data_IF_251932691526
#
_entry.id   IF_251932691526
#
_cell.length_a   1.000
_cell.length_b   1.000
_cell.length_c   1.000
_cell.angle_alpha   90.00
_cell.angle_beta   90.00
_cell.angle_gamma   90.00
#
_symmetry.space_group_name_H-M   'P 1'
#
loop_
_entity.id
_entity.type
_entity.pdbx_description
1 polymer ?
#
# COMPACT_ATOMS: atom_id res chain seq x y z
N UNK A 1 -2.27 -49.24 55.39
CA UNK A 1 -3.15 -49.34 55.04
C UNK A 1 -4.37 -48.80 55.25
N UNK A 2 -4.64 -47.26 55.01
CA UNK A 2 -4.28 -46.76 53.14
C UNK A 2 -3.62 -45.92 52.94
N UNK A 3 -3.51 -45.49 51.44
CA UNK A 3 -2.46 -44.49 50.78
C UNK A 3 -3.26 -43.48 50.52
N UNK A 4 -2.63 -41.79 50.77
CA UNK A 4 -2.97 -40.71 50.45
C UNK A 4 -1.69 -39.93 49.35
N UNK A 5 -2.16 -40.03 48.41
CA UNK A 5 -1.25 -39.76 46.96
C UNK A 5 -1.51 -38.17 46.60
N UNK A 6 -0.62 -37.27 46.53
CA UNK A 6 -0.54 -36.13 46.53
C UNK A 6 -0.46 -35.60 44.76
N UNK A 7 -1.14 -35.55 44.23
CA UNK A 7 -0.95 -35.53 42.72
C UNK A 7 -2.51 -35.51 41.86
N UNK A 8 -2.70 -34.00 42.07
CA UNK A 8 -3.38 -33.46 40.55
C UNK A 8 -2.96 -31.72 40.58
N UNK A 9 -1.90 -31.63 40.26
CA UNK A 9 -1.99 -30.04 39.51
C UNK A 9 -2.64 -29.92 38.49
N UNK A 10 -2.96 -28.59 38.51
CA UNK A 10 -3.02 -27.24 36.97
C UNK A 10 -4.27 -28.39 36.49
N UNK A 11 -5.49 -27.27 36.41
CA UNK A 11 -6.56 -27.55 35.15
C UNK A 11 -6.47 -26.00 34.60
N UNK A 12 -5.27 -26.49 33.74
CA UNK A 12 -4.90 -25.45 32.57
C UNK A 12 -6.40 -24.75 32.06
N UNK A 13 -6.38 -23.67 32.02
CA UNK A 13 -7.67 -22.96 30.86
C UNK A 13 -7.13 -22.81 29.50
N UNK A 14 -7.65 -23.71 28.48
CA UNK A 14 -7.79 -24.14 27.55
C UNK A 14 -8.33 -22.87 26.85
N UNK A 15 -7.85 -22.23 26.07
CA UNK A 15 -8.10 -20.95 25.39
C UNK A 15 -8.27 -21.40 23.95
N UNK A 16 -9.62 -20.84 23.66
CA UNK A 16 -10.13 -21.67 22.08
C UNK A 16 -9.63 -21.06 20.94
N UNK A 17 -8.26 -21.51 19.94
CA UNK A 17 -8.31 -21.33 18.55
C UNK A 17 -8.27 -19.89 18.11
N UNK A 18 -7.11 -19.67 18.40
CA UNK A 18 -6.16 -18.15 17.82
C UNK A 18 -5.71 -19.47 16.48
N UNK A 19 -6.49 -19.15 15.08
CA UNK A 19 -5.84 -19.44 14.15
C UNK A 19 -4.73 -18.73 13.32
N UNK A 20 -3.35 -19.24 14.11
CA UNK A 20 -1.89 -18.70 13.71
C UNK A 20 -2.03 -19.06 12.36
N UNK A 21 -2.25 -17.83 11.36
CA UNK A 21 -1.58 -18.16 9.84
C UNK A 21 0.08 -18.07 9.97
N UNK A 22 0.33 -19.17 9.31
CA UNK A 22 2.21 -19.37 9.54
C UNK A 22 2.41 -18.48 8.44
N UNK A 23 2.55 -17.33 8.14
CA UNK A 23 3.83 -17.33 7.75
C UNK A 23 5.19 -16.92 8.03
N UNK A 24 6.30 -17.76 7.17
CA UNK A 24 7.76 -17.60 7.94
C UNK A 24 7.60 -15.79 7.83
N UNK A 25 8.55 -15.38 9.00
CA UNK A 25 8.74 -14.40 9.42
C UNK A 25 9.73 -13.81 8.18
N UNK A 26 9.15 -12.54 7.63
CA UNK A 26 9.67 -12.18 6.15
C UNK A 26 11.81 -12.38 6.14
N UNK A 27 12.21 -12.78 5.42
CA UNK A 27 13.78 -12.60 5.11
C UNK A 27 14.06 -11.54 5.09
N UNK A 28 15.04 -11.54 6.13
CA UNK A 28 15.91 -10.24 6.29
C UNK A 28 16.87 -9.45 5.33
N UNK A 29 16.60 -10.65 3.67
CA UNK A 29 17.04 -9.92 2.62
C UNK A 29 15.96 -9.40 2.33
N UNK A 30 14.94 -9.18 2.07
CA UNK A 30 13.68 -8.54 1.47
C UNK A 30 13.10 -7.19 2.10
N UNK A 31 13.36 -7.56 3.52
CA UNK A 31 13.46 -6.14 4.41
C UNK A 31 14.86 -5.02 3.63
N UNK A 32 16.10 -5.86 3.78
CA UNK A 32 16.68 -5.02 3.09
C UNK A 32 16.90 -4.25 1.96
N UNK A 33 16.10 -4.78 0.75
CA UNK A 33 15.75 -4.82 -0.68
C UNK A 33 14.73 -3.64 -0.05
N UNK A 34 14.14 -3.69 0.60
CA UNK A 34 12.95 -2.36 0.51
C UNK A 34 13.50 -1.73 0.94
N UNK A 35 14.48 -1.30 1.94
CA UNK A 35 15.25 -0.12 2.53
C UNK A 35 16.16 0.69 1.35
N UNK A 36 16.68 -0.18 0.30
CA UNK A 36 17.17 0.13 -1.24
C UNK A 36 16.24 1.02 -1.83
N UNK A 37 14.95 0.42 -2.53
CA UNK A 37 14.29 1.10 -2.76
C UNK A 37 13.94 2.23 -2.05
N UNK A 38 13.40 2.63 -0.91
CA UNK A 38 12.78 3.47 -0.07
C UNK A 38 14.16 4.89 -0.20
N UNK A 39 14.74 4.05 0.11
CA UNK A 39 16.63 5.15 -0.10
C UNK A 39 16.37 6.28 -1.52
N UNK A 40 16.16 4.71 -2.34
CA UNK A 40 16.38 5.27 -3.92
C UNK A 40 15.45 5.93 -4.50
N UNK A 41 14.21 5.96 -3.58
CA UNK A 41 13.38 7.32 -4.01
C UNK A 41 13.19 8.47 -3.00
N UNK A 42 14.00 8.48 -2.27
CA UNK A 42 14.05 9.42 -1.54
C UNK A 42 15.27 10.57 -2.01
N UNK A 43 16.34 9.62 -3.08
CA UNK A 43 17.41 10.33 -3.43
C UNK A 43 17.02 11.04 -4.84
N UNK A 44 15.67 10.18 -5.39
CA UNK A 44 14.98 10.77 -6.41
C UNK A 44 14.22 11.98 -6.03
N UNK A 45 13.53 12.23 -5.09
CA UNK A 45 12.95 13.12 -4.77
C UNK A 45 14.28 14.52 -4.48
N UNK A 46 15.44 14.36 -4.03
CA UNK A 46 16.62 15.10 -3.84
C UNK A 46 16.70 16.49 -5.34
N UNK A 47 16.27 16.08 -6.03
CA UNK A 47 16.68 16.66 -7.21
C UNK A 47 15.21 17.22 -7.64
N UNK A 48 14.46 16.92 -7.46
CA UNK A 48 12.45 17.66 -7.92
C UNK A 48 12.48 18.52 -7.57
N UNK A 49 12.57 19.71 -6.42
CA UNK A 49 12.53 20.93 -6.72
C UNK A 49 13.42 21.99 -7.85
N UNK A 50 14.60 20.81 -8.13
CA UNK A 50 15.61 21.98 -8.94
C UNK A 50 15.20 21.44 -10.69
N UNK A 51 14.29 20.62 -10.88
CA UNK A 51 13.60 20.52 -12.25
C UNK A 51 12.23 20.77 -12.54
N UNK A 52 12.40 21.32 -13.33
CA UNK A 52 10.88 21.43 -14.54
C UNK A 52 10.18 21.17 -15.43
N UNK A 53 8.73 20.74 -16.07
CA UNK A 53 8.46 20.13 -16.70
C UNK A 53 8.52 18.41 -17.25
N UNK A 54 9.43 18.18 -18.16
CA UNK A 54 9.32 16.59 -18.60
C UNK A 54 10.34 15.95 -17.28
N UNK A 55 11.42 16.81 -17.03
CA UNK A 55 12.46 16.40 -16.05
C UNK A 55 11.59 15.76 -14.80
N UNK A 56 10.88 16.93 -14.16
CA UNK A 56 10.25 16.91 -12.67
C UNK A 56 9.28 15.73 -13.24
N UNK A 57 8.27 15.44 -14.49
CA UNK A 57 7.53 14.74 -14.36
C UNK A 57 7.92 13.11 -14.32
N UNK A 58 9.35 12.83 -14.94
CA UNK A 58 10.21 11.74 -15.07
C UNK A 58 10.56 11.21 -13.95
N UNK A 59 11.08 12.22 -12.43
CA UNK A 59 11.03 11.85 -11.56
C UNK A 59 10.02 11.30 -10.79
N UNK A 60 8.63 12.04 -10.59
CA UNK A 60 7.83 11.71 -10.34
C UNK A 60 7.36 10.04 -10.63
N UNK A 61 6.88 9.93 -11.91
CA UNK A 61 6.92 8.44 -12.01
C UNK A 61 8.28 7.50 -11.96
N UNK A 62 9.63 7.76 -11.74
CA UNK A 62 10.73 6.97 -11.08
C UNK A 62 10.49 6.86 -9.41
N UNK A 63 9.86 7.65 -8.68
CA UNK A 63 9.33 7.87 -7.51
C UNK A 63 8.43 7.11 -7.06
N UNK A 64 7.35 7.00 -7.85
CA UNK A 64 5.87 6.41 -8.12
C UNK A 64 6.08 4.46 -8.08
N UNK A 65 7.02 4.67 -8.57
CA UNK A 65 7.49 3.15 -9.33
C UNK A 65 8.24 2.53 -8.40
N UNK A 66 9.27 2.80 -7.79
CA UNK A 66 9.74 2.70 -6.81
C UNK A 66 9.18 2.47 -5.22
N UNK A 67 8.26 3.09 -5.16
CA UNK A 67 7.46 3.14 -3.86
C UNK A 67 6.10 2.05 -4.47
N UNK A 68 5.89 2.30 -5.24
CA UNK A 68 5.30 1.17 -5.67
C UNK A 68 5.82 -0.42 -5.85
N UNK A 69 6.71 -0.64 -5.94
CA UNK A 69 7.81 -1.73 -6.23
C UNK A 69 8.45 -2.24 -4.12
N UNK A 70 8.33 -0.96 -3.90
CA UNK A 70 8.75 -1.10 -2.27
C UNK A 70 7.32 -1.82 -1.27
N UNK A 71 6.52 -1.44 -1.83
CA UNK A 71 4.86 -1.86 -0.99
C UNK A 71 4.65 -3.40 -1.75
N UNK A 72 4.86 -3.47 -2.72
CA UNK A 72 4.62 -5.12 -3.21
C UNK A 72 5.87 -5.40 -2.86
N UNK A 73 6.51 -5.69 -2.54
CA UNK A 73 7.75 -6.25 -2.29
C UNK A 73 7.29 -6.24 -0.49
N UNK A 74 7.27 -5.46 0.21
CA UNK A 74 6.67 -5.51 1.45
C UNK A 74 5.61 -6.38 1.71
N UNK A 75 5.00 -6.06 1.09
CA UNK A 75 3.46 -6.96 0.98
C UNK A 75 3.58 -9.08 0.54
N UNK A 76 4.48 -9.12 -0.57
CA UNK A 76 4.97 -9.97 -0.90
C UNK A 76 5.78 -10.77 0.59
N UNK A 77 6.42 -10.44 1.27
CA UNK A 77 7.55 -10.82 2.11
C UNK A 77 6.85 -11.02 3.37
N UNK A 78 6.13 -10.36 3.63
CA UNK A 78 4.79 -10.26 5.03
C UNK A 78 3.81 -11.08 5.20
N UNK A 79 2.92 -10.78 4.21
CA UNK A 79 1.54 -11.39 3.74
C UNK A 79 1.89 -12.55 2.61
N UNK A 80 2.35 -12.75 1.50
CA UNK A 80 2.92 -13.41 0.77
C UNK A 80 1.75 -13.68 -0.28
N UNK A 81 2.27 -14.20 -1.44
CA UNK A 81 1.75 -13.81 -3.10
C UNK A 81 0.03 -13.56 -3.09
N UNK A 82 -0.69 -14.27 -2.75
CA UNK A 82 -2.03 -14.42 -3.06
C UNK A 82 -2.72 -13.18 -1.87
N UNK A 83 -1.97 -13.01 -1.14
CA UNK A 83 -2.59 -11.20 -0.31
C UNK A 83 -1.92 -10.09 -1.16
N UNK A 84 -0.86 -10.37 -1.75
CA UNK A 84 -0.12 -9.15 -2.43
C UNK A 84 -0.96 -9.12 -3.86
N UNK A 85 -1.48 -10.17 -4.44
CA UNK A 85 -2.12 -10.24 -5.49
C UNK A 85 -3.63 -9.40 -5.41
N UNK A 86 -4.12 -9.63 -4.42
CA UNK A 86 -5.79 -9.41 -4.02
C UNK A 86 -5.20 -7.52 -3.82
N UNK A 87 -4.85 -7.23 -2.98
CA UNK A 87 -4.38 -5.89 -3.23
C UNK A 87 -4.21 -5.14 -3.86
N UNK A 88 -2.58 -5.36 -5.06
CA UNK A 88 -2.65 -4.91 -6.01
C UNK A 88 -3.85 -4.65 -6.93
N UNK A 89 -4.68 -6.09 -7.37
CA UNK A 89 -5.79 -6.20 -8.02
C UNK A 89 -6.97 -4.91 -7.73
N UNK A 90 -7.33 -4.77 -6.17
CA UNK A 90 -7.93 -3.25 -5.70
C UNK A 90 -7.29 -2.24 -5.72
N UNK A 91 -6.18 -2.05 -5.86
CA UNK A 91 -5.58 -0.74 -5.79
C UNK A 91 -5.46 -0.40 -7.12
N UNK A 92 -4.68 -1.26 -8.13
CA UNK A 92 -4.43 -1.08 -8.86
C UNK A 92 -6.20 -0.66 -10.41
N UNK A 93 -6.75 -1.92 -10.09
CA UNK A 93 -7.87 -2.04 -10.54
C UNK A 93 -8.88 -0.80 -10.15
N UNK A 94 -9.40 -0.60 -8.90
CA UNK A 94 -10.31 0.01 -8.66
C UNK A 94 -10.00 1.63 -8.71
N UNK A 95 -8.18 1.65 -8.43
CA UNK A 95 -7.69 3.24 -8.68
C UNK A 95 -8.25 3.48 -10.39
N UNK A 96 -8.34 2.31 -11.27
CA UNK A 96 -8.19 3.14 -12.64
C UNK A 96 -9.50 2.78 -12.94
N UNK A 97 -10.49 2.16 -12.58
CA UNK A 97 -12.07 2.00 -12.76
C UNK A 97 -12.27 3.65 -11.95
N UNK A 98 -11.77 4.01 -11.41
CA UNK A 98 -12.19 5.20 -10.46
C UNK A 98 -11.83 6.20 -11.71
N UNK A 99 -10.60 6.36 -12.12
CA UNK A 99 -10.00 7.34 -12.98
C UNK A 99 -10.71 7.77 -14.09
N UNK A 100 -10.77 6.11 -14.46
CA UNK A 100 -12.10 5.94 -16.29
C UNK A 100 -13.17 6.83 -15.92
N UNK A 101 -13.50 6.64 -14.42
CA UNK A 101 -15.11 7.04 -14.43
C UNK A 101 -14.72 8.30 -14.26
N UNK A 102 -14.14 9.12 -13.76
CA UNK A 102 -13.64 10.75 -13.12
C UNK A 102 -13.46 11.21 -14.83
N UNK A 103 -12.38 10.72 -15.50
CA UNK A 103 -11.95 11.59 -16.97
C UNK A 103 -13.16 11.08 -17.69
N UNK A 104 -14.36 9.99 -18.17
CA UNK A 104 -14.94 10.15 -18.91
C UNK A 104 -16.51 10.70 -18.37
N UNK A 105 -16.67 10.87 -16.80
CA UNK A 105 -18.39 11.66 -16.52
C UNK A 105 -17.94 12.54 -16.04
N UNK A 106 -16.89 12.90 -14.99
CA UNK A 106 -16.04 14.17 -14.03
C UNK A 106 -16.73 13.71 -12.95
N UNK A 107 -17.38 12.20 -12.76
CA UNK A 107 -17.70 12.10 -10.95
C UNK A 107 -16.33 11.12 -10.81
N UNK A 108 -15.98 10.70 -9.81
CA UNK A 108 -15.94 11.64 -8.46
C UNK A 108 -15.19 12.91 -8.27
N UNK A 109 -14.42 13.51 -9.56
CA UNK A 109 -13.11 14.31 -8.72
C UNK A 109 -13.78 15.99 -9.44
N UNK A 110 -14.97 15.90 -10.55
CA UNK A 110 -15.31 16.73 -11.60
C UNK A 110 -14.77 16.54 -12.70
N UNK A 111 -14.48 17.36 -14.09
CA UNK A 111 -13.83 17.54 -15.23
C UNK A 111 -12.32 17.58 -15.03
N UNK A 112 -11.71 17.02 -15.22
CA UNK A 112 -10.21 17.34 -15.42
C UNK A 112 -9.84 16.60 -16.46
N UNK A 113 -8.10 16.67 -17.30
CA UNK A 113 -7.59 16.13 -18.18
C UNK A 113 -5.87 15.79 -18.32
N UNK A 114 -5.30 14.69 -17.91
CA UNK A 114 -4.23 14.26 -17.84
C UNK A 114 -3.26 15.07 -18.85
N UNK A 115 -2.32 15.75 -18.59
CA UNK A 115 -1.15 16.30 -19.61
C UNK A 115 -0.33 14.99 -20.09
N UNK A 116 0.10 15.08 -21.44
CA UNK A 116 0.84 14.29 -22.13
C UNK A 116 2.46 13.49 -21.21
N UNK A 117 2.78 14.07 -20.02
CA UNK A 117 4.27 14.45 -19.59
C UNK A 117 4.29 12.76 -18.93
N UNK A 118 3.14 11.95 -18.47
CA UNK A 118 3.45 10.96 -17.46
C UNK A 118 3.12 9.98 -18.05
N UNK A 119 3.70 9.80 -19.44
CA UNK A 119 3.95 8.76 -20.70
C UNK A 119 2.65 7.65 -20.64
N UNK A 120 2.56 6.29 -21.11
CA UNK A 120 1.25 5.80 -21.88
C UNK A 120 0.33 6.14 -21.05
N UNK A 121 -0.73 5.70 -21.71
CA UNK A 121 -2.48 5.44 -21.34
C UNK A 121 -3.20 4.56 -21.42
N UNK A 122 -4.07 4.19 -20.31
CA UNK A 122 -4.78 2.80 -20.23
C UNK A 122 -6.17 3.35 -20.41
N UNK A 123 -6.92 3.08 -21.40
CA UNK A 123 -8.44 4.44 -21.09
C UNK A 123 -8.46 5.76 -20.78
N UNK A 124 -7.77 6.20 -21.60
CA UNK A 124 -7.04 7.66 -21.26
C UNK A 124 -6.52 8.32 -19.70
N UNK A 125 -6.47 7.42 -19.07
CA UNK A 125 -5.59 7.54 -17.86
C UNK A 125 -4.13 6.68 -17.68
N UNK A 126 -3.14 7.63 -17.45
CA UNK A 126 -1.52 7.44 -17.73
C UNK A 126 -1.78 5.90 -16.28
N UNK A 127 -0.82 5.21 -17.02
CA UNK A 127 -0.48 3.76 -16.05
C UNK A 127 0.08 4.10 -15.08
N UNK A 128 1.05 4.89 -14.61
CA UNK A 128 1.28 5.89 -12.92
C UNK A 128 0.34 5.84 -12.54
N UNK A 129 -0.72 6.31 -12.65
CA UNK A 129 -1.98 6.80 -11.80
C UNK A 129 -2.47 5.56 -10.96
N UNK A 130 -2.97 4.25 -11.84
CA UNK A 130 -2.64 3.46 -10.99
C UNK A 130 -2.21 2.67 -9.94
N UNK A 131 -0.70 2.79 -10.65
CA UNK A 131 0.28 2.51 -9.68
C UNK A 131 0.51 3.25 -8.49
N UNK A 132 0.46 5.05 -8.71
CA UNK A 132 0.30 5.66 -7.44
C UNK A 132 -0.66 5.52 -6.49
N UNK A 133 -1.92 4.98 -6.71
CA UNK A 133 -3.10 4.47 -5.53
C UNK A 133 -2.26 2.90 -5.42
N UNK A 134 -1.35 1.81 -6.21
CA UNK A 134 -1.31 0.64 -5.27
C UNK A 134 0.01 1.17 -4.68
N UNK A 135 0.91 1.78 -4.88
CA UNK A 135 1.95 3.02 -3.71
C UNK A 135 1.98 3.30 -2.80
N UNK A 136 0.38 4.37 -2.63
CA UNK A 136 -0.05 4.63 -1.02
C UNK A 136 -1.20 4.02 -0.52
N UNK A 137 -2.03 3.20 -1.03
CA UNK A 137 -2.88 2.37 -0.49
C UNK A 137 -2.49 1.30 0.36
N UNK A 138 -1.28 0.60 0.57
CA UNK A 138 -0.74 -0.22 1.31
C UNK A 138 0.38 0.47 2.58
N UNK A 139 1.05 1.69 2.44
CA UNK A 139 0.94 1.98 3.62
C UNK A 139 0.09 2.67 4.66
N UNK A 140 -0.60 3.45 3.70
CA UNK A 140 -2.24 3.92 4.53
C UNK A 140 -2.37 2.53 4.85
N UNK A 141 -3.00 0.99 4.35
CA UNK A 141 -3.70 -0.16 5.66
C UNK A 141 -2.20 -0.67 6.47
N UNK A 142 -1.22 -0.07 6.16
CA UNK A 142 -0.06 -0.86 7.24
C UNK A 142 -0.27 0.43 8.70
N UNK A 143 -0.52 1.35 8.37
CA UNK A 143 -0.57 2.36 9.64
C UNK A 143 -1.97 2.06 10.41
N UNK A 144 -3.02 1.70 9.67
CA UNK A 144 -4.50 1.62 9.94
C UNK A 144 -4.55 0.24 10.56
N UNK A 145 -3.43 -0.75 10.18
CA UNK A 145 -3.66 -2.18 10.57
C UNK A 145 -4.19 -2.45 11.90
N UNK A 146 -3.92 -1.93 13.11
CA UNK A 146 -3.81 -2.38 14.27
C UNK A 146 -4.98 -2.22 14.64
N UNK A 147 -6.49 -1.60 13.82
CA UNK A 147 -7.66 -1.50 14.29
C UNK A 147 -8.67 -2.76 13.77
N UNK A 148 -7.85 -4.28 13.66
CA UNK A 148 -8.79 -4.90 12.99
C UNK A 148 -10.24 -5.83 13.15
N UNK A 149 -10.62 -5.13 14.68
CA UNK A 149 -11.78 -5.48 15.00
C UNK A 149 -12.58 -4.36 14.94
N UNK A 150 -12.26 -3.66 14.01
CA UNK A 150 -13.57 -2.33 13.68
C UNK A 150 -12.90 -1.99 11.79
N UNK A 151 -13.20 -3.41 11.28
CA UNK A 151 -13.07 -2.85 9.47
C UNK A 151 -13.28 -1.48 8.88
N UNK A 152 -14.84 -1.44 9.48
CA UNK A 152 -15.39 0.40 8.84
C UNK A 152 -14.39 1.04 9.61
N UNK A 153 -13.86 1.34 10.73
CA UNK A 153 -13.01 2.25 11.28
C UNK A 153 -11.51 2.34 10.68
N UNK A 154 -10.99 1.57 9.91
CA UNK A 154 -10.07 0.48 9.31
C UNK A 154 -10.04 1.50 8.30
N UNK A 155 -11.32 1.15 7.20
CA UNK A 155 -11.11 1.69 6.37
C UNK A 155 -11.08 3.33 6.07
N UNK A 156 -11.83 3.97 6.97
CA UNK A 156 -11.93 5.44 6.68
C UNK A 156 -10.73 5.81 6.94
N UNK A 157 -10.33 5.42 8.03
CA UNK A 157 -8.71 6.20 8.74
C UNK A 157 -7.34 5.69 7.56
N UNK A 158 -7.96 4.66 6.86
CA UNK A 158 -6.83 4.39 5.78
C UNK A 158 -7.04 5.21 4.06
N UNK A 159 -8.82 5.60 4.35
CA UNK A 159 -8.98 6.09 2.67
C UNK A 159 -8.88 7.71 2.96
N UNK A 160 -8.77 8.22 4.58
CA UNK A 160 -7.95 9.52 5.28
C UNK A 160 -6.66 10.02 4.87
N UNK A 161 -6.21 8.97 4.92
CA UNK A 161 -4.72 8.73 4.90
C UNK A 161 -4.09 9.07 3.27
N UNK A 162 -4.84 8.09 2.49
CA UNK A 162 -4.69 8.01 1.24
C UNK A 162 -5.37 9.40 0.51
N UNK A 163 -6.59 10.01 0.72
CA UNK A 163 -6.78 11.56 0.68
C UNK A 163 -5.82 12.41 0.92
N UNK A 164 -4.92 12.58 2.30
CA UNK A 164 -4.14 13.57 2.91
C UNK A 164 -3.28 13.35 2.31
N UNK A 165 -3.06 12.45 1.76
CA UNK A 165 -1.31 12.33 0.30
C UNK A 165 -1.21 12.97 -0.73
N UNK A 166 -3.07 12.83 -1.18
CA UNK A 166 -3.39 13.18 -2.74
C UNK A 166 -3.33 15.06 -2.29
N UNK A 167 -4.12 15.60 -1.41
CA UNK A 167 -4.29 16.90 -1.09
C UNK A 167 -2.43 17.61 -1.04
N UNK A 168 -1.55 16.52 -0.35
CA UNK A 168 -0.45 17.00 -0.59
C UNK A 168 0.40 17.06 -1.48
N UNK A 169 0.25 16.49 -2.29
CA UNK A 169 0.10 16.33 -4.02
C UNK A 169 0.02 17.47 -4.90
N UNK A 170 -1.14 17.63 -4.55
CA UNK A 170 -1.99 18.55 -5.24
C UNK A 170 -1.20 19.65 -5.75
N UNK A 171 -0.72 20.83 -4.87
CA UNK A 171 0.14 21.79 -5.24
C UNK A 171 1.51 21.54 -5.59
N UNK A 172 1.77 20.48 -5.94
CA UNK A 172 3.18 19.91 -6.83
C UNK A 172 3.21 19.82 -8.28
N UNK A 173 1.90 19.95 -8.53
CA UNK A 173 1.38 19.27 -9.89
C UNK A 173 0.85 20.24 -10.71
#
# INVERSE_FOLDING_TARGET
>A
MTLHDPAFTALGSARPGGRSIPGEPPTRRALAWGWILVLAAVAVQIPYPLVDGVERSALSVVAVLLLAVTSAVHALATRGLLWTAGYLAVAVGGGLVVEVLGVHTGIPFGRYAYGGALGPRLLGVPIVVPLAWAMMTYPSYVLVRRHRRAPVRAAVLGSLVLAAWDLFLDPQM
#
